data_IF_861628185470
#
_entry.id   IF_861628185470
#
_cell.length_a   1.000
_cell.length_b   1.000
_cell.length_c   1.000
_cell.angle_alpha   90.00
_cell.angle_beta   90.00
_cell.angle_gamma   90.00
#
_symmetry.space_group_name_H-M   'P 1'
#
loop_
_entity.id
_entity.type
_entity.pdbx_description
1 polymer ?
#
# COMPACT_ATOMS: atom_id res chain seq x y z
N UNK A 1 7.52 -17.47 7.96
CA UNK A 1 7.73 -16.38 6.88
C UNK A 1 8.74 -15.76 6.80
N UNK A 2 8.98 -16.22 5.58
CA UNK A 2 10.47 -15.25 5.20
C UNK A 2 10.49 -14.01 5.31
N UNK A 3 11.84 -13.34 5.27
CA UNK A 3 12.02 -11.94 5.65
C UNK A 3 11.89 -10.86 5.05
N UNK A 4 11.73 -11.19 3.53
CA UNK A 4 10.91 -10.08 2.37
C UNK A 4 9.57 -10.16 2.85
N UNK A 5 8.51 -10.83 2.83
CA UNK A 5 7.25 -10.83 3.09
C UNK A 5 7.15 -9.96 4.73
N UNK A 6 8.42 -10.53 5.63
CA UNK A 6 8.02 -9.33 6.59
C UNK A 6 8.21 -8.23 6.32
N UNK A 7 9.43 -7.84 5.23
CA UNK A 7 9.54 -6.24 5.03
C UNK A 7 8.42 -5.63 4.37
N UNK A 8 7.90 -6.55 3.72
CA UNK A 8 6.76 -6.23 2.73
C UNK A 8 5.57 -5.83 3.38
N UNK A 9 5.33 -6.47 4.34
CA UNK A 9 4.52 -6.17 5.57
C UNK A 9 4.34 -5.22 6.78
N UNK A 10 5.81 -4.97 7.33
CA UNK A 10 6.30 -3.59 7.20
C UNK A 10 5.76 -2.24 6.86
N UNK A 11 6.60 -2.46 5.51
CA UNK A 11 6.22 -1.32 4.55
C UNK A 11 4.21 -0.59 4.56
N UNK A 12 3.64 -1.79 4.10
CA UNK A 12 2.03 -1.87 4.30
C UNK A 12 1.65 -1.19 5.32
N UNK A 13 1.85 -1.66 6.59
CA UNK A 13 1.86 -0.87 7.93
C UNK A 13 2.13 0.73 7.91
N UNK A 14 3.54 0.96 7.18
CA UNK A 14 4.35 1.94 7.24
C UNK A 14 3.93 3.02 6.55
N UNK A 15 3.05 2.44 5.17
CA UNK A 15 1.86 3.32 4.35
C UNK A 15 0.70 3.31 4.96
N UNK A 16 0.47 2.65 5.88
CA UNK A 16 -0.78 2.79 6.55
C UNK A 16 -0.79 4.35 7.72
N UNK A 17 -0.05 4.32 8.55
CA UNK A 17 0.79 5.05 9.41
C UNK A 17 0.57 6.36 8.84
N UNK A 18 1.46 6.69 7.37
CA UNK A 18 1.51 7.64 6.64
C UNK A 18 0.23 8.45 6.37
N UNK A 19 -0.41 7.68 5.78
CA UNK A 19 -2.40 8.13 5.64
C UNK A 19 -3.12 8.52 6.48
N UNK A 20 -2.89 7.28 8.07
CA UNK A 20 -3.91 7.67 9.24
C UNK A 20 -4.59 9.30 9.44
N UNK A 21 -2.88 10.32 9.62
CA UNK A 21 -3.66 11.79 9.98
C UNK A 21 -3.77 12.39 8.92
N UNK A 22 -3.63 12.55 7.77
CA UNK A 22 -4.62 12.99 6.37
C UNK A 22 -6.05 12.49 6.40
N UNK A 23 -6.34 11.49 6.42
CA UNK A 23 -7.53 10.69 6.22
C UNK A 23 -8.55 11.68 7.74
N UNK A 24 -7.87 11.55 8.54
CA UNK A 24 -8.65 12.32 9.83
C UNK A 24 -8.92 13.46 9.46
N UNK A 25 -7.49 14.33 9.35
CA UNK A 25 -7.89 15.80 8.73
C UNK A 25 -8.92 16.04 7.79
N UNK A 26 -8.80 15.12 6.49
CA UNK A 26 -9.77 15.67 5.12
C UNK A 26 -11.76 15.17 5.85
N UNK A 27 -11.86 14.33 6.68
CA UNK A 27 -13.06 13.62 7.19
C UNK A 27 -13.25 14.94 8.10
N UNK A 28 -12.12 16.04 8.33
CA UNK A 28 -12.90 16.98 9.46
C UNK A 28 -13.24 18.24 8.59
N UNK A 29 -12.67 18.35 7.34
CA UNK A 29 -12.97 19.88 6.37
C UNK A 29 -13.92 19.08 5.32
N UNK A 30 -14.98 20.47 5.38
CA UNK A 30 -15.95 20.30 4.54
C UNK A 30 -15.47 20.60 3.04
N UNK A 31 -15.50 19.49 2.35
CA UNK A 31 -15.48 19.56 0.57
C UNK A 31 -16.39 20.38 -0.03
N UNK A 32 -15.87 21.63 -0.47
CA UNK A 32 -16.68 22.79 -1.22
C UNK A 32 -17.64 22.08 -2.34
N UNK A 33 -16.67 20.96 -3.05
CA UNK A 33 -17.45 20.22 -4.06
C UNK A 33 -16.78 19.07 -3.94
N UNK A 34 -17.54 18.16 -4.58
CA UNK A 34 -17.09 16.70 -4.86
C UNK A 34 -17.80 15.75 -5.66
N UNK A 35 -16.98 15.87 -6.85
CA UNK A 35 -17.21 15.46 -8.25
C UNK A 35 -16.36 13.78 -8.33
N UNK A 36 -16.99 13.16 -7.67
CA UNK A 36 -16.45 11.21 -8.07
C UNK A 36 -17.55 10.90 -8.68
N UNK A 37 -17.55 10.03 -9.80
CA UNK A 37 -18.01 8.94 -10.10
C UNK A 37 -18.13 7.80 -9.43
N UNK A 38 -19.59 6.97 -9.63
CA UNK A 38 -19.43 5.33 -9.33
C UNK A 38 -18.24 4.35 -9.88
N UNK A 39 -18.03 4.73 -11.43
CA UNK A 39 -17.12 4.01 -12.31
C UNK A 39 -15.49 4.19 -11.53
N UNK A 40 -14.88 5.28 -11.25
CA UNK A 40 -13.94 5.82 -9.95
C UNK A 40 -13.98 5.07 -8.66
N UNK A 41 -15.02 4.87 -8.07
CA UNK A 41 -15.56 4.26 -6.81
C UNK A 41 -15.12 2.73 -7.02
N UNK A 42 -15.44 2.37 -8.36
CA UNK A 42 -15.48 1.02 -8.41
C UNK A 42 -14.24 0.56 -8.32
N UNK A 43 -13.13 1.16 -9.55
CA UNK A 43 -11.91 1.09 -9.63
C UNK A 43 -10.89 1.19 -8.91
N UNK A 44 -11.42 2.20 -7.68
CA UNK A 44 -10.58 2.94 -6.48
C UNK A 44 -10.35 1.39 -5.55
N UNK A 45 -11.75 0.77 -5.59
CA UNK A 45 -12.20 -0.25 -4.81
C UNK A 45 -11.43 -1.77 -4.86
N UNK A 46 -11.80 -1.68 -6.33
CA UNK A 46 -10.99 -2.86 -7.30
C UNK A 46 -9.38 -2.90 -6.69
N UNK A 47 -8.67 -1.99 -6.47
CA UNK A 47 -7.25 -1.89 -5.74
C UNK A 47 -7.03 -2.58 -4.55
N UNK A 48 -8.24 -2.97 -3.60
CA UNK A 48 -7.93 -3.32 -1.99
C UNK A 48 -7.44 -4.87 -2.31
N UNK A 49 -7.94 -5.66 -3.34
CA UNK A 49 -7.67 -7.16 -3.27
C UNK A 49 -6.34 -6.91 -3.27
N UNK A 50 -5.92 -6.40 -4.28
CA UNK A 50 -4.38 -6.72 -5.16
C UNK A 50 -3.54 -5.91 -4.05
N UNK A 51 -3.85 -4.65 -3.19
CA UNK A 51 -2.70 -4.15 -2.45
C UNK A 51 -3.14 -4.84 -1.11
N UNK A 52 -3.90 -5.34 -0.58
CA UNK A 52 -4.16 -5.64 1.06
C UNK A 52 -4.40 -7.27 1.40
N UNK A 53 -5.58 -7.50 0.50
CA UNK A 53 -6.11 -8.86 1.06
C UNK A 53 -4.94 -10.01 0.22
N UNK A 54 -4.47 -10.01 -1.16
CA UNK A 54 -3.60 -10.94 -2.11
C UNK A 54 -2.25 -10.81 -0.83
N UNK A 55 -1.58 -9.77 -0.24
CA UNK A 55 -0.51 -10.29 0.59
C UNK A 55 -0.45 -11.21 1.45
N UNK A 56 -1.87 -10.12 2.68
CA UNK A 56 -2.34 -10.97 3.32
C UNK A 56 -2.59 -12.14 3.96
N UNK A 57 -3.29 -12.53 2.57
CA UNK A 57 -3.38 -14.09 2.59
C UNK A 57 -2.18 -14.79 1.71
N UNK A 58 -1.27 -14.73 1.38
CA UNK A 58 -0.41 -15.08 0.70
C UNK A 58 0.80 -15.02 2.59
N UNK A 59 0.89 -14.09 3.18
CA UNK A 59 1.62 -14.25 4.45
C UNK A 59 0.82 -14.79 5.54
N UNK A 60 0.32 -15.45 5.56
CA UNK A 60 -1.30 -15.89 7.21
C UNK A 60 -1.27 -17.53 6.30
N UNK A 61 -1.51 -17.64 4.80
CA UNK A 61 -2.18 -19.19 4.66
C UNK A 61 -1.32 -19.51 3.44
N UNK A 62 -1.17 -20.50 3.47
CA UNK A 62 -0.54 -21.74 2.35
C UNK A 62 -1.40 -21.52 0.82
N UNK A 63 -2.34 -20.51 0.85
CA UNK A 63 -3.74 -20.81 -0.30
C UNK A 63 -2.74 -20.30 -1.81
N UNK A 64 -1.56 -19.86 -1.58
CA UNK A 64 -0.82 -18.98 -2.68
C UNK A 64 0.34 -20.22 -3.12
N UNK A 65 0.59 -20.89 -2.69
CA UNK A 65 1.82 -21.28 -2.50
C UNK A 65 2.02 -22.35 -4.02
N UNK A 66 1.33 -22.70 -4.70
CA UNK A 66 0.88 -23.03 -6.34
C UNK A 66 1.80 -22.04 -7.19
N UNK A 67 1.80 -20.84 -6.64
CA UNK A 67 2.25 -19.41 -7.36
C UNK A 67 3.64 -19.13 -7.24
N UNK A 68 3.71 -19.82 -6.14
CA UNK A 68 5.56 -19.55 -5.72
C UNK A 68 6.47 -19.93 -6.62
N UNK A 69 7.74 -18.93 -6.53
CA UNK A 69 9.06 -19.20 -7.91
C UNK A 69 9.94 -19.28 -6.92
N UNK A 70 11.20 -19.69 -7.10
CA UNK A 70 11.96 -19.00 -6.40
C UNK A 70 12.93 -17.74 -7.38
N UNK A 71 13.31 -17.07 -6.38
CA UNK A 71 14.50 -16.25 -6.63
C UNK A 71 15.53 -16.26 -5.73
N UNK A 72 16.49 -15.56 -6.26
CA UNK A 72 17.82 -15.15 -5.95
C UNK A 72 17.92 -14.36 -4.54
N UNK A 73 18.05 -14.42 -3.64
CA UNK A 73 18.31 -13.21 -3.18
C UNK A 73 18.64 -12.36 -3.14
N UNK A 74 19.78 -11.90 -3.76
CA UNK A 74 19.89 -10.61 -4.02
C UNK A 74 18.96 -9.53 -4.72
N UNK A 75 18.05 -10.68 -5.88
CA UNK A 75 16.91 -10.41 -6.36
C UNK A 75 15.48 -9.42 -5.22
N UNK A 76 15.46 -10.00 -3.84
CA UNK A 76 14.85 -9.70 -2.74
C UNK A 76 15.23 -8.41 -2.73
N UNK A 77 16.21 -8.29 -2.18
CA UNK A 77 17.49 -7.09 -1.84
C UNK A 77 17.02 -5.81 -3.20
N UNK A 78 16.96 -6.08 -3.68
CA UNK A 78 16.96 -5.53 -5.16
C UNK A 78 15.28 -4.30 -4.52
N UNK A 79 14.12 -5.48 -4.40
CA UNK A 79 13.03 -5.25 -4.15
C UNK A 79 12.86 -4.42 -3.06
N UNK A 80 14.01 -4.87 -2.23
CA UNK A 80 13.37 -4.10 -0.60
C UNK A 80 13.93 -2.42 -0.57
N UNK A 81 15.04 -2.50 -1.85
CA UNK A 81 15.78 -0.87 -1.87
C UNK A 81 14.46 0.02 -2.98
N UNK A 82 14.13 -0.71 -3.80
CA UNK A 82 12.53 -0.50 -4.60
C UNK A 82 11.85 0.22 -3.93
N UNK A 83 11.46 -0.86 -2.89
CA UNK A 83 10.56 -0.34 -1.43
C UNK A 83 10.88 0.13 -0.64
N UNK A 84 11.67 0.66 -0.35
CA UNK A 84 12.16 1.95 0.43
C UNK A 84 12.45 3.10 -0.07
N UNK A 85 12.85 3.41 -1.39
CA UNK A 85 12.30 4.23 -2.26
C UNK A 85 10.42 4.74 -2.40
N UNK A 86 9.99 3.95 -2.78
CA UNK A 86 8.39 3.96 -3.29
C UNK A 86 7.84 4.30 -1.64
N UNK A 87 8.25 3.69 -0.63
CA UNK A 87 7.84 4.65 0.50
C UNK A 87 8.10 6.25 1.29
N UNK A 88 9.31 6.25 0.40
CA UNK A 88 10.04 7.64 0.65
C UNK A 88 9.43 8.44 -0.26
N UNK A 89 8.91 8.52 -1.48
CA UNK A 89 8.63 8.83 -2.29
C UNK A 89 6.99 9.29 -1.61
N UNK A 90 6.17 7.81 -1.50
CA UNK A 90 4.44 8.27 -1.03
C UNK A 90 4.75 8.94 0.53
N UNK A 91 5.46 8.85 1.28
CA UNK A 91 5.06 10.08 2.10
C UNK A 91 6.01 11.32 1.79
N UNK A 92 6.75 11.73 1.31
CA UNK A 92 7.03 13.35 -0.18
C UNK A 92 5.24 13.46 -0.68
N UNK A 93 4.85 13.06 -1.33
CA UNK A 93 3.49 13.43 -1.89
C UNK A 93 2.57 13.22 -1.12
N UNK A 94 2.32 12.87 0.38
CA UNK A 94 1.42 12.92 1.32
C UNK A 94 1.71 14.20 2.07
N UNK A 95 3.34 14.07 2.44
CA UNK A 95 3.89 15.56 3.06
C UNK A 95 2.98 16.74 2.25
N UNK A 96 3.53 16.39 1.21
CA UNK A 96 3.36 17.75 0.30
C UNK A 96 1.84 17.86 -0.36
N UNK A 97 0.93 17.07 -0.80
CA UNK A 97 -0.48 17.36 -0.99
C UNK A 97 -1.33 17.28 0.34
N UNK A 98 -1.20 17.27 1.53
CA UNK A 98 -2.21 17.37 2.70
C UNK A 98 -2.85 16.96 2.30
N UNK A 99 -3.71 18.34 3.00
CA UNK A 99 -5.21 18.25 2.67
C UNK A 99 -6.07 18.01 1.40
N UNK A 100 -5.35 17.99 -0.03
CA UNK A 100 -5.26 18.24 -0.98
C UNK A 100 -5.24 16.81 -1.43
N UNK A 101 -5.35 15.72 -1.05
CA UNK A 101 -4.98 14.69 -1.36
C UNK A 101 -6.35 13.56 -1.12
#
# INVERSE_FOLDING_TARGET
>A
MDIFTAIFLAALVIEMIIRAPLNKRRRQEKMSERRITNQEMIILSLLLPGGFFVPIIYALTNWLDFANYMLPDWAGWIGVLLLAGAVFVFWRAHADLGINW
#
